data_IF_632565579719
#
_entry.id   IF_632565579719
#
_cell.length_a   1.000
_cell.length_b   1.000
_cell.length_c   1.000
_cell.angle_alpha   90.00
_cell.angle_beta   90.00
_cell.angle_gamma   90.00
#
_symmetry.space_group_name_H-M   'P 1'
#
loop_
_entity.id
_entity.type
_entity.pdbx_description
1 polymer ?
#
# COMPACT_ATOMS: atom_id res chain seq x y z
N UNK A 1 -3.84 -8.90 27.40
CA UNK A 1 -4.03 -10.67 27.05
C UNK A 1 -2.77 -11.32 27.33
N UNK A 2 -3.94 -12.96 27.57
CA UNK A 2 -2.92 -13.90 27.86
C UNK A 2 -2.46 -14.64 26.22
N UNK A 3 -1.19 -14.86 26.11
CA UNK A 3 -0.42 -15.89 25.30
C UNK A 3 -1.42 -16.63 25.01
N UNK A 4 -2.30 -17.64 25.68
CA UNK A 4 -3.13 -18.75 25.21
C UNK A 4 -4.15 -17.86 24.64
N UNK A 5 -4.76 -17.07 24.97
CA UNK A 5 -5.78 -16.17 24.43
C UNK A 5 -6.07 -15.35 22.37
N UNK A 6 -4.39 -15.18 22.62
CA UNK A 6 -4.04 -14.61 21.09
C UNK A 6 -4.02 -16.17 20.21
N UNK A 7 -2.94 -16.96 20.66
CA UNK A 7 -2.78 -18.57 20.24
C UNK A 7 -4.30 -18.97 19.85
N UNK A 8 -5.36 -18.92 20.34
CA UNK A 8 -6.72 -19.21 20.13
C UNK A 8 -7.48 -18.42 19.53
N UNK A 9 -7.36 -17.40 19.09
CA UNK A 9 -7.55 -16.16 18.29
C UNK A 9 -7.34 -16.44 16.90
N UNK A 10 -5.60 -16.95 17.15
CA UNK A 10 -4.88 -16.86 15.73
C UNK A 10 -5.44 -18.43 14.95
N UNK A 11 -5.34 -19.30 16.16
CA UNK A 11 -5.90 -20.71 15.33
C UNK A 11 -7.23 -20.62 14.65
N UNK A 12 -8.02 -19.95 15.67
CA UNK A 12 -9.66 -19.82 15.18
C UNK A 12 -9.93 -18.90 13.76
N UNK A 13 -8.44 -18.04 13.42
CA UNK A 13 -8.42 -16.95 12.16
C UNK A 13 -8.16 -17.97 11.14
N UNK A 14 -7.36 -18.74 11.45
CA UNK A 14 -6.50 -19.56 10.31
C UNK A 14 -7.50 -21.00 9.80
N UNK A 15 -8.42 -21.58 11.02
CA UNK A 15 -9.17 -22.41 10.46
C UNK A 15 -9.93 -21.83 9.63
N UNK A 16 -10.93 -20.81 9.86
CA UNK A 16 -11.83 -19.76 9.12
C UNK A 16 -10.85 -19.61 7.64
N UNK A 17 -10.47 -19.29 7.58
CA UNK A 17 -9.41 -18.65 6.24
C UNK A 17 -9.26 -19.93 5.54
N UNK A 18 -9.10 -20.87 6.14
CA UNK A 18 -8.77 -21.80 5.49
C UNK A 18 -10.02 -23.14 4.77
N UNK A 19 -11.43 -21.93 5.31
CA UNK A 19 -12.49 -22.44 4.47
C UNK A 19 -13.14 -21.61 3.56
N UNK A 20 -12.26 -20.51 3.41
CA UNK A 20 -12.51 -19.91 2.14
C UNK A 20 -12.05 -19.79 0.54
N UNK A 21 -12.60 -19.84 -0.26
CA UNK A 21 -11.95 -19.89 -1.42
C UNK A 21 -10.98 -18.58 -2.24
N UNK A 22 -10.46 -17.90 -1.22
CA UNK A 22 -9.47 -16.66 -1.42
C UNK A 22 -7.93 -16.82 -1.74
N UNK A 23 -6.99 -15.98 -2.35
CA UNK A 23 -6.24 -16.32 -2.59
C UNK A 23 -5.37 -15.82 -0.74
N UNK A 24 -5.41 -15.44 -0.22
CA UNK A 24 -5.20 -14.95 1.02
C UNK A 24 -5.20 -16.63 2.14
N UNK A 25 -6.19 -17.33 1.71
CA UNK A 25 -6.10 -18.78 2.68
C UNK A 25 -4.80 -19.31 2.27
N UNK A 26 -4.76 -19.19 1.04
CA UNK A 26 -3.24 -19.99 0.38
C UNK A 26 -1.55 -19.20 1.11
N UNK A 27 -1.81 -18.11 1.27
CA UNK A 27 -0.51 -17.06 1.99
C UNK A 27 -0.65 -17.71 3.36
N UNK A 28 -1.71 -17.58 4.39
CA UNK A 28 -1.62 -17.60 5.87
C UNK A 28 -1.59 -19.40 5.68
N UNK A 29 -1.73 -20.10 4.94
CA UNK A 29 -1.46 -21.63 5.16
C UNK A 29 0.21 -21.65 5.05
N UNK A 30 0.59 -20.69 4.13
CA UNK A 30 2.11 -20.64 3.99
C UNK A 30 2.69 -21.02 4.86
N UNK A 31 2.36 -19.46 5.80
CA UNK A 31 3.15 -18.38 6.72
C UNK A 31 2.85 -19.18 8.49
N UNK A 32 1.78 -20.17 8.26
CA UNK A 32 1.24 -20.62 9.41
C UNK A 32 2.51 -22.28 9.26
N UNK A 33 3.28 -22.61 8.34
CA UNK A 33 3.33 -23.69 8.10
C UNK A 33 2.33 -25.13 7.97
N UNK A 34 1.38 -24.89 7.59
CA UNK A 34 -0.10 -25.00 7.51
C UNK A 34 -0.17 -25.47 6.04
N UNK A 35 0.73 -25.39 5.17
CA UNK A 35 0.85 -25.70 3.49
C UNK A 35 0.89 -26.87 3.11
N UNK A 36 0.23 -28.26 2.68
CA UNK A 36 0.58 -29.28 2.57
C UNK A 36 1.82 -29.74 1.64
N UNK A 37 1.06 -28.25 0.38
CA UNK A 37 2.30 -28.26 -0.87
C UNK A 37 2.00 -27.24 -1.25
N UNK A 38 2.61 -26.35 -2.61
CA UNK A 38 2.25 -25.81 -3.07
C UNK A 38 1.62 -25.22 -4.49
N UNK A 39 0.49 -26.17 -4.38
CA UNK A 39 -0.77 -26.44 -5.69
C UNK A 39 -1.57 -25.21 -5.15
N UNK A 40 -1.83 -25.35 -4.05
CA UNK A 40 -2.95 -23.86 -3.61
C UNK A 40 -2.58 -22.40 -4.15
N UNK A 41 -0.93 -22.43 -4.16
CA UNK A 41 -0.50 -21.01 -3.99
C UNK A 41 -0.43 -20.66 -6.15
N UNK A 42 0.13 -21.89 -6.50
CA UNK A 42 0.17 -21.80 -8.28
C UNK A 42 -0.88 -21.62 -8.41
N UNK A 43 -2.21 -22.18 -7.83
CA UNK A 43 -3.97 -22.49 -8.44
C UNK A 43 -4.01 -20.85 -8.48
N UNK A 44 -4.07 -20.23 -7.40
CA UNK A 44 -3.98 -18.85 -7.31
C UNK A 44 -3.27 -18.10 -8.36
N UNK A 45 -2.23 -18.26 -8.28
CA UNK A 45 -1.05 -17.23 -9.63
C UNK A 45 -2.06 -17.24 -10.61
N UNK A 46 -1.91 -18.46 -11.18
CA UNK A 46 -2.86 -18.79 -12.79
C UNK A 46 -4.11 -18.49 -13.04
N UNK A 47 -4.90 -18.21 -11.50
CA UNK A 47 -6.06 -17.57 -11.23
C UNK A 47 -6.59 -15.83 -11.60
N UNK A 48 -5.50 -15.09 -10.69
CA UNK A 48 -5.38 -14.24 -11.07
C UNK A 48 -4.41 -13.65 -11.85
N UNK A 49 -3.60 -14.22 -12.88
CA UNK A 49 -3.16 -14.13 -14.35
C UNK A 49 -4.21 -13.90 -14.98
N UNK A 50 -4.98 -14.87 -15.26
CA UNK A 50 -6.21 -15.56 -15.99
C UNK A 50 -7.37 -14.16 -16.30
N UNK A 51 -7.31 -13.42 -15.10
CA UNK A 51 -8.63 -12.96 -14.67
C UNK A 51 -7.79 -11.10 -14.92
N UNK A 52 -6.17 -10.72 -15.33
CA UNK A 52 -5.71 -9.53 -16.07
C UNK A 52 -6.50 -9.50 -16.96
N UNK A 53 -6.52 -8.26 -17.46
CA UNK A 53 -7.26 -7.40 -18.63
C UNK A 53 -5.89 -7.23 -19.40
N UNK A 54 -5.91 -7.34 -21.13
CA UNK A 54 -5.18 -7.07 -22.09
C UNK A 54 -4.52 -5.62 -21.68
N UNK A 55 -4.71 -4.79 -21.06
CA UNK A 55 -3.33 -3.93 -20.74
C UNK A 55 -2.67 -3.87 -19.49
N UNK A 56 -3.08 -5.15 -19.18
CA UNK A 56 -1.85 -5.46 -17.80
C UNK A 56 -3.16 -5.22 -16.37
N UNK A 57 -3.51 -4.58 -16.65
CA UNK A 57 -4.34 -4.52 -15.30
C UNK A 57 -5.33 -5.32 -14.63
N UNK A 58 -6.23 -4.97 -13.53
CA UNK A 58 -7.00 -5.52 -12.93
C UNK A 58 -8.19 -4.71 -12.14
N UNK A 59 -9.49 -4.66 -13.39
CA UNK A 59 -10.25 -3.90 -13.43
C UNK A 59 -9.76 -2.47 -13.93
N UNK A 60 -8.57 -2.17 -14.39
CA UNK A 60 -7.96 -0.35 -14.90
C UNK A 60 -7.97 0.08 -13.73
N UNK A 61 -7.99 0.15 -12.88
CA UNK A 61 -8.18 0.56 -11.22
C UNK A 61 -6.92 0.25 -11.05
N UNK A 62 -5.60 1.74 -10.49
CA UNK A 62 -4.23 1.15 -9.76
C UNK A 62 -4.46 0.54 -8.57
N UNK A 63 -5.20 0.63 -7.64
CA UNK A 63 -5.54 0.18 -6.68
C UNK A 63 -5.56 -1.61 -6.14
N UNK A 64 -6.59 -1.69 -7.31
CA UNK A 64 -6.68 -3.41 -7.19
C UNK A 64 -5.42 -4.03 -8.58
N UNK A 65 -4.83 -3.04 -8.99
CA UNK A 65 -4.02 -3.97 -9.84
C UNK A 65 -2.83 -4.06 -8.82
N UNK A 66 -2.27 -3.05 -8.00
CA UNK A 66 -1.30 -2.60 -7.24
C UNK A 66 -1.49 -4.24 -6.43
N UNK A 67 -2.65 -4.79 -5.26
CA UNK A 67 -3.16 -5.23 -4.63
C UNK A 67 -3.09 -7.03 -5.51
N UNK A 68 -3.24 -6.76 -6.60
CA UNK A 68 -2.96 -8.37 -7.22
C UNK A 68 -1.40 -8.24 -7.31
N UNK A 69 -0.88 -7.36 -7.53
CA UNK A 69 0.86 -7.78 -8.01
C UNK A 69 1.09 -7.97 -6.48
N UNK A 70 0.82 -7.06 -5.11
CA UNK A 70 0.91 -7.42 -3.40
C UNK A 70 0.73 -8.95 -3.89
N UNK A 71 -0.56 -9.41 -3.92
CA UNK A 71 -0.92 -10.94 -3.78
C UNK A 71 0.40 -11.57 -4.67
N UNK A 72 0.35 -11.58 -5.66
CA UNK A 72 0.86 -12.38 -6.26
C UNK A 72 2.69 -12.55 -5.76
N UNK A 73 3.23 -11.25 -5.52
CA UNK A 73 4.29 -11.63 -4.69
C UNK A 73 4.36 -12.21 -3.34
N UNK A 74 3.22 -12.51 -2.45
CA UNK A 74 3.64 -13.63 -1.37
C UNK A 74 3.03 -14.49 -1.83
N UNK A 75 2.26 -14.91 -2.52
CA UNK A 75 1.57 -16.46 -3.69
C UNK A 75 3.45 -17.21 -4.21
N UNK A 76 3.98 -15.91 -5.13
CA UNK A 76 4.89 -16.54 -5.50
C UNK A 76 5.93 -17.11 -4.86
N UNK A 77 6.31 -16.55 -3.57
CA UNK A 77 7.41 -16.51 -2.29
C UNK A 77 6.87 -18.03 -1.66
N UNK A 78 5.19 -18.00 -1.20
CA UNK A 78 4.74 -19.34 -0.88
C UNK A 78 5.40 -20.48 -1.52
N UNK A 79 4.76 -20.43 -3.21
CA UNK A 79 5.33 -21.43 -3.46
C UNK A 79 6.94 -21.63 -4.26
N UNK A 80 7.48 -20.83 -3.69
CA UNK A 80 9.07 -20.74 -4.45
C UNK A 80 9.16 -20.67 -5.85
N UNK A 81 8.48 -19.93 -6.66
CA UNK A 81 8.46 -19.34 -7.33
C UNK A 81 9.54 -18.16 -8.11
N UNK A 82 10.81 -18.22 -9.27
CA UNK A 82 11.40 -17.53 -9.02
C UNK A 82 11.37 -16.76 -10.71
N UNK A 83 10.74 -17.47 -11.59
CA UNK A 83 10.21 -16.66 -12.89
C UNK A 83 9.77 -16.06 -12.69
N UNK A 84 10.13 -15.09 -13.39
CA UNK A 84 8.66 -13.95 -13.46
C UNK A 84 7.66 -14.42 -14.55
N UNK A 85 6.53 -14.20 -14.62
CA UNK A 85 5.50 -14.54 -15.37
C UNK A 85 5.05 -13.63 -16.20
N UNK A 86 4.96 -13.66 -17.59
CA UNK A 86 4.67 -11.98 -18.16
C UNK A 86 3.81 -11.58 -18.23
N UNK A 87 2.90 -11.90 -17.63
CA UNK A 87 1.89 -10.47 -16.80
C UNK A 87 1.81 -10.02 -15.97
N UNK A 88 2.67 -10.42 -14.77
CA UNK A 88 3.40 -9.62 -13.97
C UNK A 88 4.30 -8.29 -14.66
N UNK A 89 5.22 -8.52 -15.71
CA UNK A 89 5.77 -7.68 -16.55
C UNK A 89 4.66 -6.39 -16.58
N UNK A 90 3.51 -6.87 -17.30
CA UNK A 90 2.84 -5.95 -18.06
C UNK A 90 2.14 -4.92 -17.01
N UNK A 91 1.64 -5.86 -16.18
CA UNK A 91 0.89 -5.03 -14.78
C UNK A 91 2.37 -3.67 -14.54
N UNK A 92 3.21 -4.14 -13.93
CA UNK A 92 4.03 -3.63 -13.52
C UNK A 92 4.59 -2.14 -14.61
N UNK A 93 4.23 -2.61 -15.92
CA UNK A 93 4.85 -1.46 -16.90
C UNK A 93 3.35 -0.55 -17.12
N UNK A 94 2.00 -0.92 -16.64
CA UNK A 94 1.10 -0.36 -16.83
C UNK A 94 1.06 0.42 -15.72
N UNK A 95 1.36 -0.15 -14.11
CA UNK A 95 1.59 0.99 -13.45
C UNK A 95 2.30 1.88 -13.36
N UNK A 96 3.68 1.55 -13.77
CA UNK A 96 4.48 2.63 -14.33
C UNK A 96 4.15 3.54 -15.32
N UNK A 97 3.28 3.38 -16.36
CA UNK A 97 2.74 4.42 -17.52
C UNK A 97 1.79 5.33 -16.67
N UNK A 98 1.27 5.09 -15.13
CA UNK A 98 0.38 6.20 -14.42
C UNK A 98 1.05 7.33 -13.67
N UNK A 99 2.73 7.02 -14.19
CA UNK A 99 3.24 7.84 -13.40
C UNK A 99 3.47 9.42 -13.91
N UNK A 100 3.63 10.27 -13.04
CA UNK A 100 3.74 11.89 -13.74
C UNK A 100 2.21 12.23 -15.13
N UNK A 101 1.46 11.60 -14.61
CA UNK A 101 0.53 11.50 -15.86
C UNK A 101 -0.89 12.35 -14.68
N UNK A 102 -1.32 13.70 -15.70
CA UNK A 102 -2.55 14.64 -15.02
C UNK A 102 -3.39 13.48 -14.06
N UNK A 103 -3.83 14.28 -13.02
CA UNK A 103 -4.89 13.37 -11.65
C UNK A 103 -4.08 12.66 -11.05
N UNK A 104 -2.61 12.77 -11.11
CA UNK A 104 -1.48 12.16 -9.47
C UNK A 104 -2.36 13.64 -8.03
N UNK A 105 -2.19 12.77 -7.46
CA UNK A 105 -2.12 13.94 -6.37
C UNK A 105 -1.26 15.37 -5.94
N UNK A 106 -0.49 15.47 -6.50
CA UNK A 106 0.29 16.65 -6.64
C UNK A 106 0.04 17.43 -7.77
N UNK A 107 -0.83 17.24 -8.55
CA UNK A 107 -1.51 17.70 -9.99
C UNK A 107 -1.81 19.05 -9.30
N UNK A 108 -1.83 19.80 -9.88
CA UNK A 108 -1.94 21.48 -9.64
C UNK A 108 -0.86 21.90 -8.89
N UNK A 109 -1.41 23.36 -8.55
CA UNK A 109 -0.45 23.75 -7.80
C UNK A 109 -1.27 25.36 -6.61
N UNK A 110 -1.91 25.01 -5.46
CA UNK A 110 -2.49 26.26 -4.84
C UNK A 110 -1.43 26.37 -3.85
N UNK A 111 -1.74 27.74 -3.92
CA UNK A 111 -0.61 28.52 -2.55
C UNK A 111 -0.53 28.01 -1.70
N UNK A 112 -0.86 27.39 -0.56
CA UNK A 112 -0.87 26.14 0.47
C UNK A 112 0.21 25.23 0.05
N UNK A 113 -0.07 24.51 -0.96
CA UNK A 113 0.84 23.29 -1.44
C UNK A 113 1.52 23.97 -2.16
N UNK A 114 1.91 24.92 -3.00
CA UNK A 114 3.23 25.85 -3.51
C UNK A 114 4.17 25.50 -2.12
N UNK A 115 3.58 26.50 -1.23
CA UNK A 115 3.92 26.91 0.15
C UNK A 115 4.90 25.55 0.88
N UNK A 116 4.56 24.41 0.73
CA UNK A 116 4.54 23.48 1.39
C UNK A 116 5.67 22.60 0.85
N UNK A 117 5.68 23.00 -0.38
CA UNK A 117 6.29 22.16 -1.44
C UNK A 117 5.77 20.37 -1.24
N UNK A 118 4.34 20.70 -1.74
CA UNK A 118 3.39 19.60 -1.88
C UNK A 118 3.10 19.75 -3.46
N UNK A 119 3.47 20.72 -4.45
CA UNK A 119 2.78 20.67 -5.81
C UNK A 119 3.85 20.25 -6.33
N UNK A 120 3.13 19.40 -7.95
CA UNK A 120 3.86 19.03 -9.30
C UNK A 120 5.31 19.97 -9.50
N UNK A 121 5.45 21.39 -9.34
CA UNK A 121 6.70 21.58 -8.90
C UNK A 121 7.94 21.53 -8.20
N UNK A 122 7.42 20.24 -7.58
CA UNK A 122 8.36 20.41 -6.00
C UNK A 122 8.30 18.82 -5.31
N UNK A 123 7.23 17.99 -5.99
CA UNK A 123 6.83 16.99 -5.55
C UNK A 123 5.97 15.78 -7.05
N UNK A 124 7.68 15.06 -7.18
CA UNK A 124 7.40 14.88 -9.12
C UNK A 124 6.76 12.72 -8.44
N UNK A 125 6.73 12.20 -8.98
CA UNK A 125 6.76 10.93 -9.41
C UNK A 125 5.44 9.93 -8.77
N UNK A 126 4.63 10.90 -8.45
CA UNK A 126 2.97 10.22 -8.08
C UNK A 126 2.67 9.99 -9.33
N UNK A 127 1.95 9.15 -8.97
CA UNK A 127 0.53 7.97 -10.23
C UNK A 127 -0.25 8.32 -9.82
N UNK A 128 -1.18 8.45 -11.05
CA UNK A 128 -2.41 8.58 -11.56
C UNK A 128 -3.43 7.56 -11.48
N UNK A 129 -4.24 7.72 -10.59
CA UNK A 129 -5.25 6.67 -10.38
C UNK A 129 -6.57 6.53 -11.33
N UNK A 130 -6.70 7.65 -11.78
CA UNK A 130 -7.74 8.47 -13.05
C UNK A 130 -7.60 10.03 -13.60
N UNK A 131 -8.27 10.13 -14.26
CA UNK A 131 -8.38 11.43 -14.61
C UNK A 131 -8.72 12.78 -14.11
N UNK A 132 -8.18 13.85 -13.54
CA UNK A 132 -8.37 15.36 -12.86
C UNK A 132 -9.39 15.56 -13.05
N UNK A 133 -10.36 15.30 -14.04
CA UNK A 133 -11.68 16.04 -13.90
C UNK A 133 -13.07 15.48 -13.20
N UNK A 134 -12.04 14.18 -13.26
CA UNK A 134 -13.27 12.90 -12.13
C UNK A 134 -13.21 12.58 -10.70
N UNK A 135 -13.59 13.19 -9.92
CA UNK A 135 -13.56 12.51 -8.70
C UNK A 135 -13.77 11.37 -8.62
N UNK A 136 -12.94 10.26 -7.78
CA UNK A 136 -12.75 9.19 -7.68
C UNK A 136 -13.86 8.82 -6.01
N UNK A 137 -14.19 7.81 -6.29
CA UNK A 137 -14.89 7.20 -5.68
C UNK A 137 -14.32 6.77 -4.22
N UNK A 138 -14.90 6.19 -3.35
CA UNK A 138 -14.47 5.78 -2.20
C UNK A 138 -13.53 4.68 -2.79
N UNK A 139 -12.34 4.08 -1.74
CA UNK A 139 -11.58 3.41 -2.11
C UNK A 139 -11.36 2.74 -0.51
N UNK A 140 -10.97 1.40 -1.00
CA UNK A 140 -11.08 0.36 0.21
C UNK A 140 -9.09 -0.30 -0.17
N UNK A 141 -8.64 0.01 1.39
CA UNK A 141 -7.01 -0.53 1.31
C UNK A 141 -7.24 -1.43 1.91
N UNK A 142 -6.32 -2.74 1.60
CA UNK A 142 -5.74 -3.94 2.25
C UNK A 142 -5.42 -3.04 3.70
N UNK A 143 -6.66 -4.08 5.15
CA UNK A 143 -6.54 -5.32 4.99
C UNK A 143 -8.11 -4.89 5.29
N UNK A 144 -8.86 -3.63 4.80
CA UNK A 144 -10.34 -3.30 4.38
C UNK A 144 -10.83 -1.60 4.93
N UNK A 145 -9.32 -0.96 5.08
CA UNK A 145 -9.80 0.22 5.34
C UNK A 145 -10.51 1.14 4.43
N UNK A 146 -11.61 1.85 4.61
CA UNK A 146 -12.04 2.85 3.61
C UNK A 146 -11.47 4.11 3.46
N UNK A 147 -11.28 4.73 2.60
CA UNK A 147 -10.66 6.26 2.15
C UNK A 147 -11.51 6.64 1.30
N UNK A 148 -11.80 7.83 1.89
CA UNK A 148 -13.16 8.64 1.55
C UNK A 148 -12.47 10.67 1.01
N UNK A 149 -13.00 10.39 -0.11
CA UNK A 149 -12.81 12.20 -0.90
C UNK A 149 -11.51 12.04 -1.98
N UNK A 150 -11.41 12.70 -3.19
CA UNK A 150 -10.12 12.40 -4.09
C UNK A 150 -9.48 12.78 -3.86
N UNK A 151 -9.05 13.80 -2.90
CA UNK A 151 -7.57 14.18 -2.81
C UNK A 151 -6.90 12.97 -1.87
N UNK A 152 -7.70 12.13 -0.76
CA UNK A 152 -6.89 11.30 0.18
C UNK A 152 -6.58 9.76 -0.82
N UNK A 153 -8.09 9.84 -1.73
CA UNK A 153 -7.80 8.65 -2.62
C UNK A 153 -6.59 8.25 -3.59
N UNK A 154 -6.63 9.63 -4.09
CA UNK A 154 -5.39 9.84 -5.12
C UNK A 154 -3.77 9.47 -4.42
N UNK A 155 -3.72 10.28 -3.42
CA UNK A 155 -3.04 10.10 -2.35
C UNK A 155 -2.42 8.57 -2.45
N UNK A 156 -3.19 7.72 -1.10
CA UNK A 156 -3.03 6.28 -0.93
C UNK A 156 -3.13 5.74 -2.14
N UNK A 157 -3.67 6.14 -3.68
CA UNK A 157 -3.48 4.83 -4.16
C UNK A 157 -2.03 5.15 -4.77
N UNK A 158 -1.61 6.42 -4.91
CA UNK A 158 -0.23 6.35 -5.11
C UNK A 158 1.24 6.31 -4.39
N UNK A 159 0.40 6.16 -2.97
CA UNK A 159 1.85 5.50 -2.33
C UNK A 159 1.77 4.35 -2.22
N UNK A 160 0.73 3.26 -2.34
CA UNK A 160 0.71 1.99 -2.30
C UNK A 160 0.85 1.21 -4.19
N UNK A 161 1.08 2.18 -4.64
CA UNK A 161 1.46 1.96 -6.18
C UNK A 161 3.32 2.04 -6.02
N UNK A 162 3.65 3.25 -5.36
CA UNK A 162 5.09 3.08 -5.26
C UNK A 162 5.48 1.97 -4.09
N UNK A 163 5.04 1.84 -3.25
CA UNK A 163 5.27 0.55 -2.27
C UNK A 163 5.64 -0.88 -2.88
N UNK A 164 4.36 -0.73 -3.91
CA UNK A 164 4.12 -2.06 -4.70
C UNK A 164 5.22 -2.03 -6.00
N UNK A 165 5.82 -1.25 -6.44
CA UNK A 165 7.47 -1.13 -7.22
C UNK A 165 8.22 -1.52 -6.46
N UNK A 166 8.41 -0.34 -5.52
CA UNK A 166 9.87 -0.86 -4.52
C UNK A 166 9.76 -2.78 -4.13
N UNK A 167 8.87 -3.29 -4.10
CA UNK A 167 9.04 -4.40 -3.90
C UNK A 167 9.00 -5.54 -4.75
N UNK A 168 9.14 -5.39 -5.83
CA UNK A 168 9.02 -5.86 -7.23
C UNK A 168 10.45 -5.22 -8.05
N UNK A 169 10.85 -4.30 -7.56
CA UNK A 169 12.07 -3.30 -8.84
C UNK A 169 13.10 -2.65 -7.42
N UNK A 170 14.17 -2.54 -8.50
CA UNK A 170 15.06 -1.26 -7.28
C UNK A 170 14.74 -0.16 -7.50
N UNK A 171 15.09 0.42 -7.03
CA UNK A 171 14.68 2.11 -7.11
C UNK A 171 15.06 2.72 -7.87
N UNK A 172 14.29 4.00 -8.57
CA UNK A 172 14.18 4.12 -9.77
C UNK A 172 14.48 5.96 -9.35
N UNK A 173 14.92 6.46 -10.62
CA UNK A 173 15.45 8.12 -9.79
C UNK A 173 13.54 8.71 -9.73
N UNK A 174 12.95 8.54 -10.31
CA UNK A 174 11.45 8.87 -10.32
C UNK A 174 10.90 8.44 -9.14
N UNK A 175 11.33 6.54 -8.47
CA UNK A 175 10.84 6.40 -7.09
C UNK A 175 11.34 7.44 -6.06
N UNK A 176 12.72 7.76 -6.04
CA UNK A 176 13.23 8.54 -5.31
C UNK A 176 12.10 9.81 -5.19
N UNK A 177 12.60 10.35 -6.40
CA UNK A 177 11.19 12.04 -5.86
C UNK A 177 9.97 11.78 -5.03
N UNK A 178 9.60 10.58 -5.61
CA UNK A 178 8.01 10.36 -5.15
C UNK A 178 8.34 10.02 -3.11
N UNK A 179 9.14 9.30 -2.79
CA UNK A 179 9.73 9.00 -1.61
C UNK A 179 10.55 10.42 -1.07
N UNK A 180 11.23 11.55 -1.65
CA UNK A 180 11.37 13.05 -1.29
C UNK A 180 9.63 13.54 -0.99
N UNK A 181 8.77 13.68 -1.69
CA UNK A 181 7.73 13.93 -1.55
C UNK A 181 6.64 13.44 -0.26
N UNK A 182 7.05 11.82 0.12
CA UNK A 182 6.46 11.67 0.73
C UNK A 182 6.89 11.50 2.65
N UNK A 183 8.28 11.77 2.19
CA UNK A 183 9.21 12.10 3.60
C UNK A 183 8.68 13.71 3.91
N UNK A 184 8.35 14.83 2.59
CA UNK A 184 7.92 15.85 3.32
C UNK A 184 6.63 16.19 3.75
N UNK A 185 5.80 15.26 3.44
CA UNK A 185 4.04 14.98 4.35
C UNK A 185 4.19 14.33 5.32
N UNK A 186 5.38 13.13 5.86
CA UNK A 186 5.29 12.94 7.00
C UNK A 186 5.59 14.09 7.84
N UNK A 187 6.95 14.75 7.32
CA UNK A 187 7.67 16.06 8.70
C UNK A 187 6.75 16.86 8.48
N UNK A 188 5.88 17.49 7.76
CA UNK A 188 5.31 18.45 8.19
C UNK A 188 4.28 17.72 8.57
N UNK A 189 3.29 16.80 9.24
CA UNK A 189 2.31 16.21 9.78
C UNK A 189 2.36 16.47 11.29
N UNK A 190 3.43 16.96 11.93
CA UNK A 190 3.81 17.28 13.33
C UNK A 190 3.15 18.73 13.39
N UNK A 191 3.25 19.50 12.49
CA UNK A 191 3.38 21.13 12.31
C UNK A 191 1.55 21.78 12.09
N UNK A 192 1.27 20.72 11.22
CA UNK A 192 -0.66 21.06 10.87
C UNK A 192 -0.85 19.85 10.62
N UNK A 193 -2.45 19.35 10.92
CA UNK A 193 -2.94 18.69 10.18
C UNK A 193 -3.02 19.20 8.68
N UNK A 194 -2.64 18.13 7.82
CA UNK A 194 -2.72 17.80 6.57
C UNK A 194 -3.97 17.85 5.69
N UNK A 195 -4.40 18.83 5.00
CA UNK A 195 -5.80 19.53 4.90
C UNK A 195 -6.41 18.21 3.74
N UNK A 196 -7.47 17.74 3.93
CA UNK A 196 -7.93 16.61 3.47
C UNK A 196 -7.31 15.37 3.14
N UNK A 197 -6.26 14.91 4.20
CA UNK A 197 -5.81 13.65 4.15
C UNK A 197 -6.00 13.47 5.94
N UNK A 198 -6.12 11.92 5.92
CA UNK A 198 -6.50 11.66 7.23
C UNK A 198 -5.00 10.59 8.14
N UNK A 199 -5.06 10.37 9.12
CA UNK A 199 -4.48 9.50 9.52
C UNK A 199 -3.99 7.94 8.83
N UNK A 200 -5.01 7.17 8.12
CA UNK A 200 -4.56 6.55 7.20
C UNK A 200 -3.94 6.76 6.06
N UNK A 201 -3.82 7.99 5.58
CA UNK A 201 -3.44 8.81 4.40
C UNK A 201 -1.65 8.39 4.98
N UNK A 202 -1.13 9.22 6.29
CA UNK A 202 -0.28 9.30 6.48
C UNK A 202 0.88 7.89 6.99
N UNK A 203 -0.59 6.87 7.48
CA UNK A 203 0.48 5.13 7.13
C UNK A 203 -0.07 4.71 6.21
N UNK A 204 -0.47 5.35 5.04
CA UNK A 204 0.23 4.13 3.42
C UNK A 204 1.60 5.53 3.57
N UNK A 205 1.62 6.58 3.56
CA UNK A 205 3.33 7.23 3.04
C UNK A 205 4.04 6.45 3.85
N UNK A 206 4.09 6.44 5.46
CA UNK A 206 4.62 5.07 6.15
C UNK A 206 5.37 4.18 5.46
N UNK A 207 4.20 3.59 5.48
CA UNK A 207 4.36 2.09 4.80
C UNK A 207 5.57 2.14 3.82
N UNK A 208 4.99 3.05 2.68
CA UNK A 208 5.41 3.05 1.52
C UNK A 208 7.21 3.33 1.60
N UNK A 209 7.36 4.11 2.35
CA UNK A 209 8.80 4.51 3.49
C UNK A 209 9.86 3.57 3.94
N UNK A 210 8.61 2.67 4.48
CA UNK A 210 9.70 1.72 5.13
C UNK A 210 10.34 0.37 3.70
N UNK A 211 9.64 0.57 2.51
CA UNK A 211 10.00 -0.60 1.79
C UNK A 211 11.28 0.57 0.75
N UNK A 212 11.41 1.73 1.39
CA UNK A 212 12.99 2.26 0.75
C UNK A 212 13.78 1.85 1.57
N UNK A 213 15.12 1.15 0.34
CA UNK A 213 16.34 0.73 0.93
C UNK A 213 17.21 2.10 1.71
N UNK A 214 16.83 3.16 1.77
CA UNK A 214 17.17 4.70 2.11
C UNK A 214 17.16 4.73 3.45
N UNK A 215 18.47 5.14 4.46
CA UNK A 215 18.12 5.01 6.11
C UNK A 215 17.19 6.77 5.91
N UNK A 216 17.46 8.07 5.23
CA UNK A 216 16.67 9.02 5.22
C UNK A 216 15.05 8.87 5.08
N UNK A 217 14.72 8.01 4.15
CA UNK A 217 13.26 7.02 4.33
C UNK A 217 12.93 6.65 5.50
N UNK A 218 13.81 5.79 5.68
CA UNK A 218 13.27 5.05 7.02
C UNK A 218 13.29 5.91 8.45
N UNK A 219 14.36 6.93 8.41
CA UNK A 219 14.39 7.75 9.64
C UNK A 219 12.67 9.02 9.60
N UNK A 220 12.23 9.17 8.06
CA UNK A 220 11.08 10.20 8.29
C UNK A 220 9.82 9.26 8.66
N UNK A 221 9.72 7.75 8.27
CA UNK A 221 8.63 6.47 8.71
C UNK A 221 8.63 6.66 9.94
N UNK A 222 10.20 6.56 10.89
CA UNK A 222 9.81 6.44 12.18
C UNK A 222 9.42 7.89 12.95
N UNK A 223 9.52 8.78 12.49
CA UNK A 223 8.88 9.88 12.65
C UNK A 223 7.33 10.16 12.93
N UNK A 224 7.32 9.20 11.35
CA UNK A 224 5.28 9.38 11.45
C UNK A 224 5.51 8.24 12.51
N UNK A 225 5.64 7.13 12.23
CA UNK A 225 5.15 5.87 13.37
C UNK A 225 5.40 6.71 14.70
N UNK A 226 6.07 7.39 15.42
CA UNK A 226 5.93 8.69 16.71
C UNK A 226 4.82 9.27 16.67
N UNK A 227 4.28 9.68 15.13
CA UNK A 227 3.72 10.95 15.74
C UNK A 227 2.13 9.93 15.50
N UNK A 228 2.09 9.06 15.18
CA UNK A 228 1.07 8.01 15.13
C UNK A 228 0.62 7.62 16.63
N UNK A 229 2.00 6.70 17.14
CA UNK A 229 1.94 6.49 18.18
C UNK A 229 1.51 7.61 19.56
N UNK A 230 1.90 8.68 19.39
CA UNK A 230 1.63 9.65 20.61
C UNK A 230 0.06 10.33 20.31
N UNK A 231 -0.61 9.46 19.41
CA UNK A 231 -1.64 9.90 19.30
C UNK A 231 -2.85 8.94 19.55
N UNK A 232 -2.50 7.43 20.20
CA UNK A 232 -3.21 6.61 20.45
C UNK A 232 -3.95 6.91 22.09
N UNK A 233 -5.09 6.60 21.91
CA UNK A 233 -6.01 6.33 23.14
C UNK A 233 -5.55 5.16 24.42
N UNK A 234 -5.86 5.59 25.36
CA UNK A 234 -6.00 4.56 26.02
C UNK A 234 -6.32 3.24 26.51
N UNK A 235 -7.59 3.02 25.12
CA UNK A 235 -7.95 1.73 24.81
C UNK A 235 -7.71 1.37 23.85
N UNK A 236 -6.42 1.95 23.18
CA UNK A 236 -5.90 1.19 22.06
C UNK A 236 -6.15 1.61 20.81
N UNK A 237 -7.14 2.82 20.60
CA UNK A 237 -8.06 3.51 18.72
C UNK A 237 -7.25 4.34 19.08
N UNK A 238 -7.61 5.02 17.43
CA UNK A 238 -7.40 6.62 17.20
C UNK A 238 -8.63 6.85 16.16
N UNK A 239 -8.76 8.66 16.56
CA UNK A 239 -9.57 8.80 16.13
C UNK A 239 -10.29 8.78 14.55
N UNK A 240 -8.89 8.36 13.24
CA UNK A 240 -9.00 9.04 12.34
C UNK A 240 -8.18 8.04 11.45
N UNK A 241 -8.13 6.81 11.77
CA UNK A 241 -6.84 5.97 11.61
C UNK A 241 -7.71 4.47 12.11
N UNK A 242 -7.98 3.15 11.35
CA UNK A 242 -7.95 2.27 11.79
C UNK A 242 -6.81 1.13 12.00
N UNK A 243 -7.51 0.50 13.50
CA UNK A 243 -6.34 -0.13 14.56
C UNK A 243 -5.58 -1.30 13.57
N UNK A 244 -6.02 -1.96 12.38
CA UNK A 244 -5.63 -2.97 11.91
C UNK A 244 -4.49 -2.58 11.11
N UNK A 245 -4.83 -1.67 9.97
CA UNK A 245 -3.79 -1.06 9.67
C UNK A 245 -2.85 -0.25 10.26
N UNK A 246 -3.07 0.51 11.32
CA UNK A 246 -2.34 0.98 12.14
C UNK A 246 -0.92 -0.36 12.67
N UNK A 247 -1.89 -1.33 13.32
CA UNK A 247 -0.74 -2.60 13.34
C UNK A 247 -0.11 -3.09 12.58
N UNK A 248 -0.65 -3.33 11.12
CA UNK A 248 0.01 -3.81 9.99
C UNK A 248 1.52 -2.66 9.50
N UNK A 249 1.29 -1.43 9.98
CA UNK A 249 2.48 -1.13 9.34
C UNK A 249 3.40 -0.68 10.41
N UNK A 250 3.36 -0.67 11.52
CA UNK A 250 4.38 -0.85 12.81
C UNK A 250 4.60 -2.95 13.27
N UNK A 251 3.46 -3.39 12.83
CA UNK A 251 4.25 -4.88 12.46
C UNK A 251 5.64 -4.61 11.55
N UNK A 252 5.13 -4.07 10.03
CA UNK A 252 6.31 -3.84 9.18
C UNK A 252 7.70 -3.28 9.56
N UNK A 253 7.23 -2.91 10.85
CA UNK A 253 8.44 -1.75 11.39
C UNK A 253 9.53 -2.39 12.96
N UNK A 254 8.58 -3.35 12.86
CA UNK A 254 9.57 -4.41 14.12
C UNK A 254 10.30 -5.14 13.12
#
# INVERSE_FOLDING_TARGET
MTSASVERATAAAVEWLRGEDVPEAAIVAHEAGLAEDDESARRWIRRLLDDQDDAGAWGGDLLATTRALDTLRELRAAASIREQAPGIGRALDWVRARRGVPGAWTDGCSEERHHRGLCHHFAGGFFSPGPPEVPLEEAWLHPGVGVSGDAEVRFVASAAALRCLLGWEKTTGDARLHLTGLRRVVLQWSEAPMVRLSGTALMEAVHALLHSPVDEDRAAADQGLQTVAGRQRGDGSWVDLDPFHALEVFGRAA
#
